data_IF_578301697170
#
_entry.id   IF_578301697170
#
_cell.length_a   1.000
_cell.length_b   1.000
_cell.length_c   1.000
_cell.angle_alpha   90.00
_cell.angle_beta   90.00
_cell.angle_gamma   90.00
#
_symmetry.space_group_name_H-M   'P 1'
#
loop_
_entity.id
_entity.type
_entity.pdbx_description
1 polymer ?
#
# COMPACT_ATOMS: atom_id res chain seq x y z
N UNK A 1 -5.05 14.53 -20.34
CA UNK A 1 -3.79 14.50 -19.49
C UNK A 1 -3.67 13.04 -20.17
N UNK A 2 -2.98 12.64 -20.41
CA UNK A 2 -2.46 10.86 -20.09
C UNK A 2 -2.02 10.43 -18.79
N UNK A 3 -2.77 9.17 -18.52
CA UNK A 3 -2.61 8.22 -17.27
C UNK A 3 -1.61 7.30 -17.36
N UNK A 4 -0.72 7.11 -16.39
CA UNK A 4 0.11 5.54 -16.17
C UNK A 4 -0.76 5.62 -14.85
N UNK A 5 -1.00 4.32 -14.75
CA UNK A 5 -1.22 3.45 -13.87
C UNK A 5 -0.29 1.87 -13.69
N UNK A 6 0.60 2.64 -12.52
CA UNK A 6 1.87 1.59 -12.24
C UNK A 6 1.40 0.82 -11.54
N UNK A 7 1.81 -0.57 -11.74
CA UNK A 7 0.88 -1.75 -10.58
C UNK A 7 2.43 -3.03 -10.39
N UNK A 8 3.13 -2.59 -9.14
CA UNK A 8 3.88 -3.67 -8.77
C UNK A 8 3.24 -5.28 -8.73
N UNK A 9 3.67 -6.06 -9.23
CA UNK A 9 3.00 -7.18 -8.87
C UNK A 9 3.83 -9.22 -8.67
N UNK A 10 3.79 -9.65 -7.28
CA UNK A 10 4.53 -10.54 -7.16
C UNK A 10 3.90 -12.08 -6.56
N UNK A 11 3.63 -13.32 -7.80
CA UNK A 11 2.81 -14.03 -7.10
C UNK A 11 1.41 -14.40 -6.69
N UNK A 12 0.83 -13.15 -7.33
CA UNK A 12 -0.43 -13.03 -7.23
C UNK A 12 -1.80 -12.73 -8.44
N UNK A 13 -1.17 -13.90 -9.53
CA UNK A 13 -1.88 -13.87 -10.74
C UNK A 13 -3.55 -14.10 -10.29
N UNK A 14 -4.39 -14.58 -9.54
CA UNK A 14 -6.26 -15.04 -9.50
C UNK A 14 -6.29 -13.13 -9.18
N UNK A 15 -5.57 -12.79 -8.17
CA UNK A 15 -6.17 -11.19 -8.16
C UNK A 15 -6.00 -10.58 -8.85
N UNK A 16 -4.98 -10.54 -9.44
CA UNK A 16 -4.46 -9.20 -10.70
C UNK A 16 -5.18 -9.47 -11.67
N UNK A 17 -5.58 -10.55 -12.11
CA UNK A 17 -6.87 -10.57 -13.31
C UNK A 17 -8.08 -9.80 -13.17
N UNK A 18 -8.64 -10.15 -11.88
CA UNK A 18 -9.68 -9.28 -11.77
C UNK A 18 -9.36 -7.26 -11.81
N UNK A 19 -8.38 -7.27 -10.57
CA UNK A 19 -7.63 -6.20 -11.37
C UNK A 19 -7.82 -5.31 -12.55
N UNK A 20 -6.92 -6.32 -13.54
CA UNK A 20 -6.67 -5.70 -14.49
C UNK A 20 -7.88 -5.66 -15.42
N UNK A 21 -9.00 -6.67 -15.41
CA UNK A 21 -10.24 -6.67 -15.98
C UNK A 21 -11.08 -5.39 -15.43
N UNK A 22 -10.73 -4.92 -14.35
CA UNK A 22 -11.83 -3.66 -13.81
C UNK A 22 -10.99 -2.28 -14.27
N UNK A 23 -9.63 -2.13 -14.81
CA UNK A 23 -8.96 -1.36 -15.42
C UNK A 23 -9.11 -1.28 -16.64
N UNK A 24 -9.50 -1.80 -17.50
CA UNK A 24 -9.92 -2.34 -18.51
C UNK A 24 -11.10 -1.44 -18.87
N UNK A 25 -12.16 -1.65 -18.04
CA UNK A 25 -13.46 -1.06 -17.70
C UNK A 25 -13.57 0.21 -17.27
N UNK A 26 -12.87 1.10 -17.59
CA UNK A 26 -12.65 2.77 -17.04
C UNK A 26 -13.31 3.40 -17.82
N UNK A 27 -14.21 4.07 -17.47
CA UNK A 27 -15.00 5.31 -17.86
C UNK A 27 -14.01 6.29 -17.61
N UNK A 28 -13.40 7.04 -18.72
CA UNK A 28 -12.14 7.99 -18.66
C UNK A 28 -12.89 9.52 -18.64
N UNK A 29 -14.14 9.89 -18.72
CA UNK A 29 -14.69 11.54 -18.79
C UNK A 29 -13.91 12.07 -19.66
N UNK A 30 -14.11 13.38 -19.52
CA UNK A 30 -13.40 14.57 -19.98
C UNK A 30 -12.18 14.98 -19.70
N UNK A 31 -11.65 14.63 -18.65
CA UNK A 31 -9.93 14.65 -18.40
C UNK A 31 -8.86 14.14 -18.66
N UNK A 32 -9.31 13.07 -18.84
CA UNK A 32 -8.30 11.55 -19.94
C UNK A 32 -8.50 11.58 -20.92
N UNK A 33 -7.32 11.72 -21.92
CA UNK A 33 -7.35 11.83 -23.40
C UNK A 33 -6.97 9.94 -23.28
N UNK A 34 -6.74 9.59 -23.09
CA UNK A 34 -5.82 7.97 -22.79
C UNK A 34 -4.98 7.31 -21.75
N UNK A 35 -5.28 6.22 -21.23
CA UNK A 35 -4.52 5.66 -20.24
C UNK A 35 -3.57 4.48 -20.83
N UNK A 36 -2.98 3.70 -19.70
CA UNK A 36 -2.11 2.45 -20.28
C UNK A 36 -2.14 2.32 -18.84
N UNK A 37 -1.73 0.87 -18.90
CA UNK A 37 -1.39 -0.26 -16.93
C UNK A 37 0.39 -0.65 -17.58
N UNK A 38 1.05 -0.08 -16.34
CA UNK A 38 2.43 -0.01 -16.38
C UNK A 38 2.64 -1.20 -15.43
N UNK A 39 1.94 -2.95 -15.73
CA UNK A 39 2.29 -3.99 -14.70
C UNK A 39 3.76 -4.16 -14.45
N UNK A 40 4.51 -4.20 -13.53
CA UNK A 40 5.97 -4.55 -13.33
C UNK A 40 5.97 -6.30 -12.21
N UNK A 41 6.23 -6.95 -13.24
CA UNK A 41 6.25 -8.35 -13.04
C UNK A 41 7.55 -8.65 -11.75
N UNK A 42 7.59 -8.85 -10.79
CA UNK A 42 8.78 -8.68 -9.56
C UNK A 42 9.53 -9.88 -9.39
N UNK A 43 9.61 -11.10 -10.76
CA UNK A 43 10.08 -11.91 -10.49
C UNK A 43 9.22 -13.08 -10.05
N UNK A 44 7.49 -13.33 -10.33
CA UNK A 44 6.82 -14.24 -10.06
C UNK A 44 6.91 -15.19 -10.59
N UNK A 45 6.64 -16.48 -9.79
CA UNK A 45 6.81 -18.42 -10.11
C UNK A 45 5.43 -18.92 -10.00
N UNK A 46 4.07 -18.15 -10.42
CA UNK A 46 3.14 -18.93 -10.25
C UNK A 46 2.18 -18.62 -11.64
N UNK A 47 3.12 -18.16 -12.68
CA UNK A 47 3.26 -18.50 -14.31
C UNK A 47 2.14 -17.08 -14.32
N UNK A 48 2.08 -16.24 -13.35
CA UNK A 48 2.11 -14.92 -14.00
C UNK A 48 2.53 -14.26 -15.30
N UNK A 49 3.50 -13.74 -15.86
CA UNK A 49 4.06 -13.28 -16.93
C UNK A 49 3.45 -13.70 -18.42
N UNK A 50 2.84 -15.39 -18.26
CA UNK A 50 2.61 -16.30 -19.38
C UNK A 50 1.16 -15.77 -19.56
N UNK A 51 0.36 -16.12 -18.47
CA UNK A 51 -0.63 -15.73 -18.58
C UNK A 51 -1.13 -14.51 -19.46
N UNK A 52 -0.33 -12.83 -19.01
CA UNK A 52 0.05 -11.77 -19.09
C UNK A 52 -0.34 -12.01 -20.11
N UNK A 53 1.18 -12.71 -21.00
CA UNK A 53 1.05 -12.50 -22.80
C UNK A 53 0.28 -13.65 -23.76
N UNK A 54 -0.46 -14.47 -22.91
CA UNK A 54 -1.56 -15.49 -23.57
C UNK A 54 -2.93 -14.15 -23.44
N UNK A 55 -2.94 -12.99 -22.28
CA UNK A 55 -4.04 -12.62 -22.25
C UNK A 55 -3.65 -11.35 -22.68
N UNK A 56 -3.16 -10.80 -23.91
CA UNK A 56 -2.53 -9.62 -24.50
C UNK A 56 -3.79 -9.24 -25.50
N UNK A 57 -4.68 -10.15 -25.57
CA UNK A 57 -6.00 -9.76 -26.63
C UNK A 57 -7.35 -8.55 -25.59
N UNK A 58 -7.37 -9.31 -24.58
CA UNK A 58 -8.02 -9.10 -24.09
C UNK A 58 -7.60 -7.94 -22.40
N UNK A 59 -6.31 -7.86 -22.87
CA UNK A 59 -6.12 -6.49 -21.64
C UNK A 59 -4.82 -5.82 -22.94
N UNK A 60 -5.30 -5.24 -24.00
CA UNK A 60 -4.61 -4.12 -24.59
C UNK A 60 -4.02 -2.92 -24.16
N UNK A 61 -4.20 -2.48 -22.85
CA UNK A 61 -3.34 -1.32 -22.30
C UNK A 61 -2.82 -1.68 -21.53
N UNK A 62 -2.38 -3.19 -21.16
CA UNK A 62 -1.68 -3.36 -20.34
C UNK A 62 -0.22 -3.91 -21.01
N UNK A 63 0.89 -3.36 -20.57
CA UNK A 63 2.22 -3.62 -20.56
C UNK A 63 2.87 -3.83 -19.59
N UNK A 64 3.23 -5.48 -20.30
CA UNK A 64 3.89 -6.33 -18.95
C UNK A 64 6.12 -5.83 -18.96
N UNK A 65 6.34 -5.53 -17.83
CA UNK A 65 7.51 -5.57 -17.76
C UNK A 65 8.42 -6.33 -16.57
N UNK A 66 8.98 -6.94 -16.69
CA UNK A 66 9.80 -8.47 -16.07
C UNK A 66 10.92 -7.80 -15.38
N UNK A 67 11.14 -7.82 -14.18
CA UNK A 67 12.45 -7.35 -13.14
C UNK A 67 12.73 -9.12 -12.35
N UNK A 68 13.84 -9.47 -12.14
CA UNK A 68 14.49 -9.72 -10.64
C UNK A 68 13.38 -8.93 -9.46
N UNK A 69 13.51 -10.17 -8.88
CA UNK A 69 12.84 -9.93 -7.38
C UNK A 69 13.58 -8.53 -7.00
N UNK A 70 12.81 -7.70 -6.80
CA UNK A 70 13.25 -6.37 -6.19
C UNK A 70 12.59 -5.70 -5.31
N UNK A 71 12.02 -6.21 -4.83
CA UNK A 71 11.02 -5.18 -3.75
C UNK A 71 9.94 -4.55 -4.60
N UNK A 72 8.63 -4.09 -4.38
CA UNK A 72 8.07 -2.89 -4.45
C UNK A 72 8.27 -1.45 -4.65
N UNK A 73 9.79 -0.92 -4.33
CA UNK A 73 9.72 0.01 -4.43
C UNK A 73 10.99 0.16 -5.86
N UNK A 74 11.19 -1.07 -5.85
CA UNK A 74 12.02 -1.39 -7.15
C UNK A 74 10.93 -1.52 -8.42
N UNK A 75 10.52 -2.27 -8.16
CA UNK A 75 9.10 -2.27 -8.93
C UNK A 75 8.38 -0.81 -9.08
N UNK A 76 8.01 -0.05 -8.24
CA UNK A 76 7.32 1.20 -8.65
C UNK A 76 8.09 2.15 -9.70
N UNK A 77 9.54 1.89 -9.22
CA UNK A 77 10.60 2.93 -9.80
C UNK A 77 10.46 2.38 -11.51
N UNK A 78 10.71 1.41 -11.24
CA UNK A 78 10.88 0.85 -12.75
C UNK A 78 9.37 1.54 -13.40
N UNK A 79 8.39 0.78 -13.32
CA UNK A 79 7.13 1.19 -13.45
C UNK A 79 6.76 2.74 -14.10
N UNK A 80 7.92 3.78 -13.15
CA UNK A 80 7.76 5.06 -13.37
C UNK A 80 8.53 5.32 -14.83
N UNK A 81 9.59 4.97 -14.85
CA UNK A 81 10.67 4.89 -15.71
C UNK A 81 9.92 4.31 -17.08
N UNK A 82 9.10 3.35 -17.01
CA UNK A 82 8.47 2.69 -18.54
C UNK A 82 6.91 3.68 -18.76
N UNK A 83 6.47 4.45 -17.82
CA UNK A 83 5.29 5.08 -18.07
C UNK A 83 5.56 6.59 -18.91
N UNK A 84 4.29 6.44 -19.48
CA UNK A 84 4.70 7.51 -20.68
C UNK A 84 3.09 8.60 -20.14
N UNK A 85 2.96 8.52 -19.15
CA UNK A 85 1.61 9.49 -18.70
C UNK A 85 2.31 10.57 -18.31
N UNK A 86 1.20 11.94 -18.32
CA UNK A 86 1.73 13.32 -17.13
C UNK A 86 1.32 12.85 -15.69
N UNK A 87 0.37 12.16 -15.66
CA UNK A 87 0.08 11.53 -14.14
C UNK A 87 0.25 10.48 -14.05
N UNK A 88 1.18 9.62 -12.71
CA UNK A 88 1.39 8.30 -12.49
C UNK A 88 0.41 8.19 -11.18
N UNK A 89 -0.29 6.88 -11.59
CA UNK A 89 -1.49 6.48 -10.23
C UNK A 89 -1.12 4.95 -9.90
N UNK A 90 -0.37 4.94 -8.80
CA UNK A 90 -0.10 3.86 -8.51
C UNK A 90 -1.26 3.23 -7.97
N UNK A 91 -1.72 1.26 -7.47
CA UNK A 91 -2.19 0.96 -6.92
C UNK A 91 -1.67 -0.62 -6.58
N UNK A 92 -1.84 -1.28 -5.79
CA UNK A 92 -1.64 -2.50 -5.86
C UNK A 92 -2.31 -3.90 -6.43
N UNK A 93 -1.24 -5.05 -6.62
CA UNK A 93 -1.92 -5.40 -7.72
C UNK A 93 -3.53 -6.82 -6.92
N UNK A 94 -3.51 -6.28 -5.90
CA UNK A 94 -4.76 -6.56 -5.35
C UNK A 94 -5.70 -5.74 -5.08
N UNK A 95 -6.01 -4.91 -5.54
CA UNK A 95 -7.16 -3.46 -5.93
C UNK A 95 -8.29 -3.45 -6.68
N UNK A 96 -9.39 -4.16 -6.66
CA UNK A 96 -10.11 -4.10 -7.59
C UNK A 96 -10.68 -2.66 -7.36
N UNK A 97 -11.08 -1.59 -8.93
CA UNK A 97 -11.34 -0.61 -8.64
C UNK A 97 -12.65 -0.58 -9.00
N UNK A 98 -13.44 0.86 -9.30
CA UNK A 98 -14.60 1.06 -9.34
C UNK A 98 -14.24 1.52 -11.03
N UNK A 99 -15.71 1.64 -11.68
CA UNK A 99 -15.24 2.22 -13.41
C UNK A 99 -15.08 3.57 -13.25
N UNK A 100 -15.48 4.48 -12.53
CA UNK A 100 -14.98 5.91 -12.23
C UNK A 100 -13.88 6.16 -11.48
N UNK A 101 -13.16 5.10 -11.33
CA UNK A 101 -11.64 5.31 -10.53
C UNK A 101 -10.83 6.23 -11.29
N UNK A 102 -10.58 5.85 -12.31
CA UNK A 102 -9.73 7.04 -12.75
C UNK A 102 -9.98 8.42 -13.03
N UNK A 103 -11.31 8.69 -13.26
CA UNK A 103 -11.83 10.24 -13.61
C UNK A 103 -12.31 10.97 -12.62
N UNK A 104 -12.31 9.75 -11.20
CA UNK A 104 -12.50 10.33 -10.30
C UNK A 104 -11.12 11.33 -9.23
N UNK A 105 -9.93 10.60 -9.69
CA UNK A 105 -8.49 11.11 -9.76
C UNK A 105 -8.27 12.69 -10.76
N UNK A 106 -8.80 12.44 -12.02
CA UNK A 106 -8.27 13.30 -13.15
C UNK A 106 -8.93 14.50 -12.25
N UNK A 107 -10.35 14.43 -12.18
CA UNK A 107 -11.50 15.72 -11.97
C UNK A 107 -10.62 16.19 -10.66
N UNK A 108 -10.59 15.28 -9.73
CA UNK A 108 -9.97 16.02 -8.14
C UNK A 108 -8.66 16.75 -8.22
N UNK A 109 -7.46 15.99 -9.41
CA UNK A 109 -6.31 16.66 -9.72
C UNK A 109 -6.27 17.92 -10.40
N UNK A 110 -7.11 17.54 -11.76
CA UNK A 110 -7.69 19.27 -12.29
C UNK A 110 -8.04 20.47 -11.76
N UNK A 111 -8.98 20.37 -10.80
CA UNK A 111 -9.60 20.72 -9.72
C UNK A 111 -8.78 21.44 -8.94
N UNK A 112 -8.01 20.85 -8.14
CA UNK A 112 -6.62 21.22 -7.31
C UNK A 112 -5.49 21.95 -7.81
N UNK A 113 -5.56 21.88 -9.47
CA UNK A 113 -4.25 22.56 -10.06
C UNK A 113 -5.11 24.30 -10.34
N UNK A 114 -6.32 23.95 -10.81
CA UNK A 114 -6.71 25.14 -11.47
C UNK A 114 -7.25 25.92 -10.05
N UNK A 115 -7.51 25.54 -8.80
CA UNK A 115 -7.51 26.38 -7.62
C UNK A 115 -6.30 26.66 -7.13
N UNK A 116 -5.23 26.00 -6.89
CA UNK A 116 -4.23 25.88 -6.85
C UNK A 116 -2.97 26.98 -7.68
N UNK A 117 -3.02 27.24 -8.94
CA UNK A 117 -2.38 27.33 -10.30
C UNK A 117 -1.15 26.96 -10.37
N UNK A 118 -0.76 26.17 -9.50
CA UNK A 118 0.28 24.72 -9.74
C UNK A 118 -0.12 23.43 -9.97
N UNK A 119 0.93 22.09 -9.99
CA UNK A 119 0.31 20.83 -9.88
C UNK A 119 1.61 20.04 -8.66
N UNK A 120 1.55 21.23 -7.38
CA UNK A 120 2.26 20.56 -6.18
C UNK A 120 1.30 20.03 -5.25
N UNK A 121 0.33 18.79 -5.63
CA UNK A 121 -0.76 17.89 -5.17
C UNK A 121 -0.65 16.43 -5.57
N UNK A 122 -1.21 15.65 -5.01
CA UNK A 122 -1.85 14.40 -5.13
C UNK A 122 -3.08 14.12 -4.66
N UNK A 123 -3.71 13.30 -5.19
CA UNK A 123 -5.09 12.31 -4.80
C UNK A 123 -4.98 10.98 -4.30
N UNK A 124 -5.58 10.85 -2.83
CA UNK A 124 -5.87 10.03 -2.22
C UNK A 124 -6.69 9.61 -2.17
N UNK A 125 -7.40 7.91 -2.95
CA UNK A 125 -8.84 7.69 -3.04
C UNK A 125 -8.95 6.73 -1.78
N UNK A 126 -10.15 6.15 -2.39
CA UNK A 126 -10.55 5.15 -1.08
C UNK A 126 -10.06 4.01 -0.99
N UNK A 127 -9.92 3.43 0.17
CA UNK A 127 -10.08 1.79 0.06
C UNK A 127 -10.61 1.07 0.87
N UNK A 128 -11.22 -0.01 0.30
CA UNK A 128 -12.53 -0.86 1.22
C UNK A 128 -11.41 -2.23 1.25
N UNK A 129 -11.40 -2.49 2.85
CA UNK A 129 -11.07 -3.80 2.77
C UNK A 129 -11.43 -4.65 2.71
N UNK A 130 -11.55 -6.27 2.08
CA UNK A 130 -12.86 -7.20 1.78
C UNK A 130 -11.92 -8.32 1.12
N UNK A 131 -12.24 -9.50 2.30
CA UNK A 131 -12.33 -10.98 1.91
C UNK A 131 -13.11 -11.56 0.95
N UNK A 132 -14.04 -11.13 0.00
CA UNK A 132 -14.99 -11.77 -0.45
C UNK A 132 -14.23 -11.42 -1.71
N UNK A 133 -13.45 -12.70 -2.19
CA UNK A 133 -12.74 -13.21 -3.70
C UNK A 133 -13.64 -12.91 -5.49
N UNK A 134 -15.01 -13.28 -4.43
CA UNK A 134 -16.15 -13.85 -5.94
C UNK A 134 -16.77 -12.37 -6.05
N UNK A 135 -16.65 -11.41 -5.62
CA UNK A 135 -17.60 -10.52 -5.50
C UNK A 135 -17.20 -9.28 -4.53
N UNK A 136 -15.59 -8.58 -4.75
CA UNK A 136 -14.75 -7.77 -4.15
C UNK A 136 -15.17 -6.48 -3.95
N UNK A 137 -16.26 -5.81 -4.93
CA UNK A 137 -17.14 -4.98 -5.21
C UNK A 137 -18.18 -4.73 -4.24
N UNK A 138 -18.95 -5.67 -3.95
CA UNK A 138 -19.73 -5.59 -2.92
C UNK A 138 -19.73 -5.16 -1.31
N UNK A 139 -18.19 -5.00 -0.83
CA UNK A 139 -18.10 -4.61 0.23
C UNK A 139 -18.27 -3.20 0.88
N UNK A 140 -19.08 -2.95 1.84
CA UNK A 140 -19.33 -1.42 2.13
C UNK A 140 -17.80 -0.94 2.93
N UNK A 141 -17.86 0.62 2.67
CA UNK A 141 -16.72 1.19 3.46
C UNK A 141 -17.12 1.16 4.84
N UNK A 142 -16.25 0.68 5.73
CA UNK A 142 -15.66 0.78 7.24
C UNK A 142 -15.16 2.01 7.87
N UNK A 143 -15.29 2.09 9.22
CA UNK A 143 -14.63 3.08 10.20
C UNK A 143 -12.97 2.36 9.84
N UNK A 144 -12.79 0.97 9.82
CA UNK A 144 -11.11 0.26 9.96
C UNK A 144 -10.91 1.10 8.76
N UNK A 145 -11.62 1.39 7.30
CA UNK A 145 -10.67 1.76 6.12
C UNK A 145 -10.39 3.06 6.04
N UNK A 146 -10.13 3.69 7.29
CA UNK A 146 -9.73 5.24 7.12
C UNK A 146 -8.39 5.25 7.25
N UNK A 147 -7.78 5.37 6.43
CA UNK A 147 -6.55 6.07 6.37
C UNK A 147 -5.84 7.24 6.96
N UNK A 148 -4.50 7.32 7.90
CA UNK A 148 -4.38 8.84 8.42
C UNK A 148 -2.83 8.99 7.29
N UNK A 149 -2.36 7.44 6.84
CA UNK A 149 -1.61 8.10 6.12
C UNK A 149 -1.55 9.29 5.38
N UNK A 150 0.00 10.03 5.05
CA UNK A 150 0.34 11.22 3.86
C UNK A 150 0.45 10.42 3.01
N UNK A 151 1.16 9.90 2.59
CA UNK A 151 1.46 8.86 1.26
C UNK A 151 1.08 7.66 1.39
N UNK A 152 0.41 7.33 0.42
CA UNK A 152 0.14 5.41 0.31
C UNK A 152 -0.08 4.91 -0.74
N UNK A 153 0.35 4.00 -1.27
CA UNK A 153 0.72 3.80 -2.77
C UNK A 153 -0.05 2.91 -3.37
N UNK A 154 -1.19 2.43 -2.04
CA UNK A 154 -2.36 1.32 -2.52
C UNK A 154 -3.43 2.51 -3.69
N UNK A 155 -3.44 3.46 -3.28
CA UNK A 155 -4.66 4.11 -4.50
C UNK A 155 -4.22 5.66 -3.94
N UNK A 156 -3.08 6.27 -5.07
CA UNK A 156 -2.84 7.65 -5.38
C UNK A 156 -2.56 7.93 -6.31
N UNK A 157 -3.03 9.15 -7.04
CA UNK A 157 -2.60 9.85 -8.76
C UNK A 157 -1.67 10.81 -8.03
N UNK A 158 -0.53 11.22 -8.84
CA UNK A 158 0.51 12.26 -8.90
C UNK A 158 0.97 12.67 -10.10
N UNK A 159 0.97 13.98 -10.52
CA UNK A 159 1.88 14.37 -11.74
C UNK A 159 2.93 13.93 -11.32
N UNK A 160 3.64 13.15 -12.71
CA UNK A 160 5.06 12.44 -12.64
C UNK A 160 6.05 13.85 -12.61
N UNK A 161 5.82 14.79 -13.01
CA UNK A 161 6.78 15.61 -12.89
C UNK A 161 7.60 15.84 -11.39
N UNK A 162 6.36 15.98 -10.61
CA UNK A 162 6.30 16.59 -9.26
C UNK A 162 7.02 15.38 -8.33
N UNK A 163 6.14 13.56 -8.94
CA UNK A 163 6.99 12.59 -8.86
C UNK A 163 8.26 12.06 -8.56
N UNK A 164 8.75 12.70 -10.19
CA UNK A 164 10.69 12.48 -10.34
C UNK A 164 11.48 13.47 -9.80
N UNK A 165 10.78 14.81 -9.42
CA UNK A 165 11.25 15.91 -8.42
C UNK A 165 11.53 15.40 -6.88
N UNK A 166 10.72 14.13 -6.59
CA UNK A 166 10.60 14.27 -5.11
C UNK A 166 12.02 13.24 -5.17
N UNK A 167 12.72 12.52 -6.39
CA UNK A 167 13.45 11.75 -5.96
C UNK A 167 13.24 9.92 -6.40
N UNK A 168 11.91 9.42 -6.31
CA UNK A 168 11.25 8.66 -6.22
C UNK A 168 11.26 7.61 -5.12
N UNK A 169 10.80 6.47 -5.08
CA UNK A 169 10.83 5.67 -3.91
C UNK A 169 12.85 5.33 -3.60
N UNK A 170 13.09 5.10 -2.21
CA UNK A 170 14.25 4.92 -2.20
C UNK A 170 14.21 3.55 -1.98
N UNK A 171 14.63 2.54 -2.35
CA UNK A 171 15.41 1.24 -3.08
C UNK A 171 15.96 0.89 -1.69
N UNK A 172 16.59 1.51 -1.04
CA UNK A 172 17.10 1.01 0.45
C UNK A 172 16.40 0.63 1.20
N UNK A 173 14.96 0.60 0.81
CA UNK A 173 13.71 0.20 2.01
C UNK A 173 13.76 -1.59 1.25
N UNK A 174 14.55 -2.61 1.69
CA UNK A 174 15.03 -4.01 1.03
C UNK A 174 13.46 -4.67 1.61
N UNK A 175 13.17 -5.15 3.10
CA UNK A 175 12.56 -5.42 3.74
C UNK A 175 10.74 -4.63 3.31
N UNK A 176 10.13 -5.06 3.89
CA UNK A 176 9.26 -4.66 3.96
C UNK A 176 8.89 -3.11 4.66
N UNK A 177 7.96 -2.41 4.46
CA UNK A 177 7.03 -1.32 4.74
C UNK A 177 7.99 -0.01 5.16
N UNK A 178 7.44 1.03 4.77
CA UNK A 178 7.70 2.50 4.86
C UNK A 178 8.44 3.28 3.88
N UNK A 179 8.62 2.39 2.99
CA UNK A 179 8.96 3.22 1.35
C UNK A 179 8.16 4.35 0.92
N UNK A 180 6.82 3.69 1.06
CA UNK A 180 5.46 5.10 0.61
C UNK A 180 5.62 6.26 1.02
N UNK A 181 5.96 5.89 3.05
CA UNK A 181 5.85 7.03 3.91
C UNK A 181 6.70 8.17 4.21
N UNK A 182 8.23 7.34 3.47
CA UNK A 182 9.05 8.26 3.65
C UNK A 182 9.22 8.92 2.26
N UNK A 183 8.86 8.44 0.81
CA UNK A 183 8.35 9.25 0.13
C UNK A 183 7.29 10.52 0.29
N UNK A 184 6.47 9.95 1.15
CA UNK A 184 5.59 10.81 1.70
C UNK A 184 5.72 12.37 2.39
N UNK A 185 6.73 11.69 3.42
CA UNK A 185 7.89 12.69 3.93
C UNK A 185 8.46 13.60 3.08
N UNK A 186 8.72 13.12 2.15
CA UNK A 186 9.89 14.11 1.47
C UNK A 186 8.77 14.73 0.25
N UNK A 187 7.69 13.95 -0.04
CA UNK A 187 6.42 15.13 -1.15
C UNK A 187 6.00 16.38 0.11
N UNK A 188 5.68 15.88 1.64
CA UNK A 188 5.42 16.91 2.52
C UNK A 188 6.36 17.91 2.73
N UNK A 189 8.10 17.69 2.96
CA UNK A 189 8.95 18.90 2.80
C UNK A 189 8.78 19.26 1.56
N UNK A 190 8.40 19.09 0.34
CA UNK A 190 8.34 20.02 -1.00
C UNK A 190 7.43 21.01 -1.26
N UNK A 191 6.33 20.49 -0.08
CA UNK A 191 4.82 21.49 0.07
C UNK A 191 3.66 20.94 -0.90
N UNK A 192 3.57 19.38 -1.25
CA UNK A 192 3.19 19.01 -1.88
C UNK A 192 1.64 18.99 -1.54
N UNK A 193 0.47 19.14 -1.74
CA UNK A 193 -0.68 19.19 -0.97
C UNK A 193 -1.53 17.66 -1.48
N UNK A 194 -1.78 17.04 0.11
CA UNK A 194 -2.81 15.90 0.01
C UNK A 194 -4.44 16.15 -0.26
N UNK A 195 -4.77 15.97 -1.64
CA UNK A 195 -6.62 16.46 -1.66
C UNK A 195 -6.99 14.62 -1.55
N UNK A 196 -7.81 14.39 -0.56
CA UNK A 196 -8.73 13.31 -0.38
C UNK A 196 -9.83 13.31 -1.83
N UNK A 197 -9.73 12.13 -2.15
CA UNK A 197 -10.60 11.92 -3.43
C UNK A 197 -11.48 10.81 -3.44
N UNK A 198 -12.22 10.54 -2.02
CA UNK A 198 -13.48 9.18 -1.50
C UNK A 198 -14.00 8.75 -2.35
N UNK A 199 -14.07 9.75 -3.77
CA UNK A 199 -14.58 8.77 -4.74
C UNK A 199 -13.84 7.87 -5.99
N UNK A 200 -12.51 7.89 -5.98
CA UNK A 200 -11.65 7.12 -6.52
C UNK A 200 -11.61 5.30 -5.53
N UNK A 201 -12.55 4.52 -5.92
CA UNK A 201 -12.42 3.81 -4.79
C UNK A 201 -11.88 2.22 -5.15
N UNK A 202 -10.95 1.59 -4.37
CA UNK A 202 -10.52 0.57 -4.77
C UNK A 202 -10.97 -0.50 -3.05
N UNK A 203 -11.45 -1.57 -3.68
CA UNK A 203 -11.45 -2.86 -2.86
C UNK A 203 -10.32 -3.48 -3.53
N UNK A 204 -9.42 -3.70 -1.96
CA UNK A 204 -8.21 -4.21 -1.56
C UNK A 204 -8.59 -5.76 -0.90
N UNK A 205 -8.33 -6.68 -1.96
CA UNK A 205 -8.64 -8.26 -1.05
C UNK A 205 -7.42 -8.57 -0.70
N UNK A 206 -8.28 -9.06 1.07
CA UNK A 206 -7.01 -10.18 1.54
C UNK A 206 -7.79 -11.10 1.65
N UNK A 207 -7.31 -12.64 2.24
CA UNK A 207 -7.81 -13.80 1.96
C UNK A 207 -8.03 -13.42 3.24
N UNK A 208 -8.93 -14.37 3.96
CA UNK A 208 -9.23 -14.35 5.24
C UNK A 208 -8.65 -15.17 6.19
N UNK A 209 -7.92 -14.54 7.86
CA UNK A 209 -7.17 -14.83 8.28
C UNK A 209 -7.11 -16.18 8.59
N UNK A 210 -5.62 -17.10 8.79
CA UNK A 210 -5.41 -18.43 9.42
C UNK A 210 -4.70 -18.43 10.55
N UNK A 211 -4.67 -19.21 11.29
CA UNK A 211 -3.25 -19.16 12.18
C UNK A 211 -2.16 -19.97 12.08
N UNK A 212 -2.10 -20.46 10.57
CA UNK A 212 -0.42 -20.59 10.07
C UNK A 212 0.01 -19.36 9.60
N UNK A 213 -0.49 -18.18 9.13
CA UNK A 213 -0.01 -17.28 9.16
C UNK A 213 0.87 -16.46 9.64
N UNK A 214 0.66 -16.92 11.51
CA UNK A 214 1.26 -15.68 12.38
C UNK A 214 2.39 -15.85 12.48
N UNK A 215 3.38 -16.64 12.05
CA UNK A 215 4.58 -16.60 12.32
C UNK A 215 4.96 -15.66 10.75
N UNK A 216 4.84 -15.54 9.75
CA UNK A 216 4.80 -14.64 8.51
C UNK A 216 4.10 -13.09 9.51
N UNK A 217 3.50 -13.07 9.96
CA UNK A 217 3.12 -11.72 10.47
C UNK A 217 4.08 -11.53 11.35
N UNK A 218 4.54 -12.21 12.15
CA UNK A 218 5.35 -11.89 13.23
C UNK A 218 6.76 -11.12 12.14
N UNK A 219 7.25 -12.15 11.62
CA UNK A 219 8.17 -11.76 10.53
C UNK A 219 7.99 -10.37 9.73
N UNK A 220 6.83 -9.56 9.47
CA UNK A 220 6.78 -9.28 9.11
C UNK A 220 6.88 -7.42 9.86
N UNK A 221 6.43 -7.60 10.59
CA UNK A 221 6.45 -6.67 12.47
C UNK A 221 7.96 -6.38 12.79
N UNK A 222 8.89 -7.40 12.15
CA UNK A 222 10.02 -7.23 12.63
C UNK A 222 10.82 -6.85 11.67
N UNK A 223 10.19 -7.06 10.12
CA UNK A 223 11.13 -5.89 8.98
C UNK A 223 10.58 -4.69 8.70
N UNK A 224 9.44 -4.61 9.27
CA UNK A 224 8.48 -3.49 9.63
C UNK A 224 9.36 -2.45 10.79
N UNK A 225 10.45 -2.36 11.81
CA UNK A 225 10.51 -2.21 12.64
C UNK A 225 12.00 -1.69 11.67
N UNK A 226 12.54 -3.01 11.69
CA UNK A 226 14.17 -2.88 10.76
C UNK A 226 14.26 -1.13 10.22
N UNK A 227 13.26 -1.60 8.90
CA UNK A 227 12.84 -0.37 7.84
C UNK A 227 12.50 0.79 8.96
N UNK A 228 11.57 0.77 9.72
CA UNK A 228 11.88 1.95 10.54
C UNK A 228 12.58 3.02 10.80
N UNK A 229 13.73 1.97 11.21
CA UNK A 229 14.88 2.70 11.87
C UNK A 229 15.93 3.19 10.48
N UNK A 230 15.41 3.00 9.54
CA UNK A 230 15.62 3.27 7.76
C UNK A 230 14.92 4.61 8.13
N UNK A 231 14.36 4.27 7.90
CA UNK A 231 12.92 5.75 7.57
C UNK A 231 13.62 6.81 8.76
N UNK A 232 14.04 6.91 10.16
CA UNK A 232 14.17 7.28 11.02
C UNK A 232 15.50 7.84 10.97
N UNK A 233 16.58 7.19 10.40
CA UNK A 233 17.91 7.61 10.37
C UNK A 233 17.76 8.64 8.93
N UNK A 234 16.73 8.30 8.06
CA UNK A 234 17.10 9.58 6.87
C UNK A 234 15.74 10.82 7.77
N UNK A 235 15.18 10.68 8.10
CA UNK A 235 14.44 11.95 8.81
C UNK A 235 13.77 12.09 10.34
N UNK A 236 15.29 12.22 11.16
CA UNK A 236 15.06 12.58 12.78
C UNK A 236 14.72 13.23 12.83
N UNK A 237 12.79 12.85 13.06
CA UNK A 237 12.49 14.08 13.52
C UNK A 237 11.29 13.29 14.61
N UNK A 238 10.45 14.45 15.25
CA UNK A 238 9.36 13.88 16.14
C UNK A 238 8.26 13.19 15.57
N UNK A 239 7.97 14.24 14.48
CA UNK A 239 7.00 12.92 13.47
C UNK A 239 7.06 11.55 12.77
N UNK A 240 8.17 11.43 12.59
CA UNK A 240 8.62 10.35 12.33
C UNK A 240 8.63 8.81 13.09
N UNK A 241 9.01 9.65 14.40
CA UNK A 241 9.01 8.81 15.55
C UNK A 241 7.47 8.84 16.12
N UNK A 242 6.67 9.35 15.99
CA UNK A 242 5.60 9.08 16.02
C UNK A 242 5.14 8.06 15.35
N UNK A 243 5.21 8.60 14.03
CA UNK A 243 4.52 7.28 13.00
C UNK A 243 5.29 6.15 12.95
N UNK A 244 6.72 5.60 13.34
CA UNK A 244 7.40 4.22 13.20
C UNK A 244 6.52 3.97 14.71
N UNK A 245 6.32 4.49 15.50
CA UNK A 245 5.80 4.21 17.10
C UNK A 245 7.30 4.22 17.79
N UNK A 246 8.30 5.04 17.58
CA UNK A 246 9.55 4.69 18.20
C UNK A 246 9.60 5.67 19.53
N UNK A 247 8.70 5.64 20.32
CA UNK A 247 8.76 6.68 21.54
C UNK A 247 8.09 5.70 22.89
N UNK A 248 8.41 6.01 24.16
CA UNK A 248 8.28 5.11 25.29
C UNK A 248 6.70 5.23 25.38
N UNK A 249 5.89 6.02 24.90
CA UNK A 249 4.52 6.03 25.12
C UNK A 249 4.05 4.76 24.46
N UNK A 250 4.41 4.35 23.39
CA UNK A 250 4.24 3.39 22.66
C UNK A 250 4.75 2.31 23.16
N UNK A 251 5.50 1.99 23.74
CA UNK A 251 5.93 1.13 24.93
C UNK A 251 4.76 0.43 25.49
N UNK A 252 4.88 1.76 26.55
CA UNK A 252 3.77 1.89 27.49
C UNK A 252 2.22 1.59 26.97
N UNK A 253 1.95 1.94 26.23
CA UNK A 253 0.41 1.59 25.43
C UNK A 253 0.28 0.30 25.41
N UNK A 254 1.77 -0.27 24.69
CA UNK A 254 1.62 -1.92 23.84
C UNK A 254 1.44 -2.35 24.79
N UNK A 255 2.42 -2.46 26.17
CA UNK A 255 2.86 -3.04 27.55
C UNK A 255 1.44 -3.32 28.35
N UNK A 256 0.63 -1.93 28.22
CA UNK A 256 -0.69 -2.23 28.99
C UNK A 256 -1.61 -2.72 28.17
N UNK A 257 -1.82 -2.82 27.25
CA UNK A 257 -3.20 -3.27 26.24
C UNK A 257 -2.72 -5.19 26.29
N UNK A 258 -1.19 -5.40 26.14
CA UNK A 258 -1.20 -6.56 26.19
C UNK A 258 -1.29 -7.37 27.53
N UNK A 259 -1.36 -6.66 28.59
CA UNK A 259 -1.16 -7.39 30.27
C UNK A 259 0.23 -7.49 30.65
N UNK A 260 1.11 -6.37 29.74
CA UNK A 260 2.56 -6.66 30.52
C UNK A 260 3.57 -7.89 29.15
N UNK A 261 2.62 -8.64 28.44
CA UNK A 261 2.94 -9.74 27.41
C UNK A 261 2.34 -10.51 27.17
N UNK A 262 1.35 -11.08 28.90
CA UNK A 262 0.63 -12.00 28.92
C UNK A 262 -0.56 -12.23 27.80
N UNK A 263 -1.33 -11.44 27.21
CA UNK A 263 -1.63 -11.74 26.05
C UNK A 263 -0.30 -11.76 24.77
N UNK A 264 0.01 -12.47 24.15
CA UNK A 264 0.50 -13.05 23.19
C UNK A 264 0.46 -13.88 21.95
N UNK A 265 0.67 -14.29 21.34
CA UNK A 265 0.48 -14.86 19.91
C UNK A 265 0.05 -16.62 20.42
N UNK A 266 0.82 -17.21 21.40
CA UNK A 266 0.05 -18.23 21.85
C UNK A 266 -0.69 -18.69 23.17
N UNK A 267 -0.58 -17.45 23.49
CA UNK A 267 -1.96 -17.37 24.60
C UNK A 267 -3.46 -17.10 24.12
N UNK A 268 -3.36 -16.42 22.82
CA UNK A 268 -4.75 -15.60 22.36
C UNK A 268 -4.74 -16.81 21.34
N UNK A 269 -3.83 -17.55 21.15
CA UNK A 269 -4.30 -19.21 19.80
C UNK A 269 -5.71 -19.76 19.94
N UNK A 270 -5.83 -20.45 21.25
CA UNK A 270 -7.26 -21.01 21.52
C UNK A 270 -8.82 -19.64 20.62
N UNK A 271 -8.73 -18.36 21.62
CA UNK A 271 -9.62 -17.43 21.40
C UNK A 271 -9.50 -17.38 19.75
N UNK A 272 -8.22 -17.33 19.22
CA UNK A 272 -8.17 -16.87 17.54
C UNK A 272 -8.88 -17.79 16.93
N UNK A 273 -8.54 -19.25 17.02
CA UNK A 273 -9.36 -20.35 16.79
C UNK A 273 -10.62 -20.46 17.13
N UNK A 274 -11.14 -20.06 18.35
CA UNK A 274 -12.53 -20.02 18.25
C UNK A 274 -13.47 -18.93 17.42
N UNK A 275 -12.64 -17.92 17.43
CA UNK A 275 -13.56 -16.60 16.68
C UNK A 275 -13.43 -17.09 15.08
N UNK A 276 -12.41 -17.89 14.79
CA UNK A 276 -12.17 -18.52 12.92
C UNK A 276 -13.49 -19.58 12.57
N UNK A 277 -13.60 -20.48 13.81
CA UNK A 277 -14.65 -21.21 13.73
C UNK A 277 -16.06 -20.50 13.61
N UNK A 278 -16.24 -19.44 14.46
CA UNK A 278 -17.10 -18.73 14.62
C UNK A 278 -17.88 -17.78 13.33
N UNK A 279 -16.76 -18.18 11.91
CA UNK A 279 -16.74 -17.36 11.15
C UNK A 279 -16.12 -15.55 11.46
N UNK A 280 -15.59 -15.29 12.04
CA UNK A 280 -15.45 -14.27 12.49
C UNK A 280 -13.59 -14.09 12.44
N UNK A 281 -13.03 -14.34 11.02
CA UNK A 281 -11.72 -14.41 10.93
C UNK A 281 -11.18 -12.66 11.18
N UNK A 282 -11.72 -11.78 10.52
CA UNK A 282 -11.29 -10.70 10.34
C UNK A 282 -11.30 -10.00 12.08
N UNK A 283 -11.94 -10.53 13.19
CA UNK A 283 -12.38 -9.83 14.08
C UNK A 283 -10.53 -10.33 15.18
N UNK A 284 -10.61 -12.07 14.73
CA UNK A 284 -9.46 -12.81 15.16
C UNK A 284 -8.01 -12.15 14.53
N UNK A 285 -7.69 -11.10 13.65
CA UNK A 285 -6.96 -10.68 13.26
C UNK A 285 -6.62 -9.38 13.94
N UNK A 286 -7.74 -9.20 14.33
CA UNK A 286 -7.79 -7.46 14.94
C UNK A 286 -7.52 -7.57 16.19
N UNK A 287 -7.64 -9.27 16.81
CA UNK A 287 -7.27 -9.05 18.61
C UNK A 287 -5.75 -9.59 18.20
N UNK A 288 -5.42 -10.32 16.89
CA UNK A 288 -3.96 -10.52 16.96
C UNK A 288 -3.19 -9.49 16.97
N UNK A 289 -3.42 -8.57 16.64
CA UNK A 289 -2.70 -6.98 16.21
C UNK A 289 -2.24 -6.08 17.01
N UNK A 290 -2.57 -6.80 18.79
CA UNK A 290 -2.29 -6.19 20.11
C UNK A 290 -0.89 -7.05 20.29
N UNK A 291 -0.47 -8.15 19.68
CA UNK A 291 0.77 -8.43 20.47
C UNK A 291 1.75 -8.27 19.15
N UNK A 292 1.27 -8.19 18.20
CA UNK A 292 1.23 -7.99 16.41
C UNK A 292 2.67 -6.65 16.84
N UNK A 293 1.89 -5.26 17.07
CA UNK A 293 2.23 -3.72 17.66
C UNK A 293 3.02 -3.90 18.53
N UNK A 294 3.42 -5.17 19.55
CA UNK A 294 4.43 -5.03 20.82
C UNK A 294 5.65 -5.41 20.09
N UNK A 295 5.26 -6.57 19.35
CA UNK A 295 6.59 -7.04 18.86
C UNK A 295 7.60 -6.20 17.80
N UNK A 296 6.35 -5.71 17.15
CA UNK A 296 6.89 -4.42 16.35
C UNK A 296 7.77 -3.62 16.78
N UNK A 297 6.98 -3.07 17.88
CA UNK A 297 7.80 -1.57 18.95
C UNK A 297 9.08 -2.38 19.54
N UNK A 298 8.95 -3.31 20.33
CA UNK A 298 9.83 -4.32 20.87
C UNK A 298 11.40 -4.74 20.08
N UNK A 299 10.69 -4.74 19.13
CA UNK A 299 11.97 -5.27 17.99
C UNK A 299 12.68 -3.44 17.41
N UNK A 300 12.00 -2.76 17.54
CA UNK A 300 12.47 -1.25 16.63
C UNK A 300 13.35 -1.11 17.82
N UNK A 301 12.82 -0.96 19.34
CA UNK A 301 13.97 -0.46 20.24
C UNK A 301 15.00 -1.37 20.29
N UNK A 302 14.88 -2.88 20.82
CA UNK A 302 15.98 -3.72 20.63
C UNK A 302 17.09 -3.24 19.41
N UNK A 303 16.57 -2.93 17.97
CA UNK A 303 17.30 -2.77 16.63
C UNK A 303 17.83 -1.15 16.98
N UNK A 304 17.45 -0.13 17.76
CA UNK A 304 17.69 1.02 17.76
C UNK A 304 18.88 0.87 18.55
N UNK A 305 18.82 0.24 20.25
CA UNK A 305 20.06 -0.18 20.75
C UNK A 305 21.15 -0.87 20.50
N UNK A 306 21.43 -1.59 19.26
CA UNK A 306 21.91 -2.38 18.79
C UNK A 306 23.19 -0.99 17.87
N UNK A 307 22.13 -0.30 17.41
CA UNK A 307 22.63 0.57 16.78
C UNK A 307 22.85 2.08 17.51
N UNK A 308 22.84 2.03 18.47
CA UNK A 308 23.52 3.46 19.07
C UNK A 308 22.72 4.56 19.35
N UNK A 309 21.12 4.57 19.10
CA UNK A 309 19.94 5.14 19.00
C UNK A 309 19.21 5.12 20.14
N UNK A 310 19.70 5.74 21.44
CA UNK A 310 18.52 5.29 22.53
C UNK A 310 17.66 7.12 22.61
#
# INVERSE_FOLDING_TARGET
>A
MFISVVIPTFNRRDILEKCLMALESQNTGSEIADYEVVLVDDGSTDGTPDWIRSSAAALPRVRLIEQSHGGPAEGRNRGVAHARGDVIVFIDSDLVVTPSFLASHARSLVRQWHRSGDRLCFTYGAVINTADFENPTGERHKLRDLSWAYFATGNVAIDRQVLERSGLFDTGFRLYGWEDLELGERLRQMGVELVRCPEAVGYHWHPAFRLDQIPDLIRVEQERARMGLVFYRKHPSRRVRMIIQFTWMHRLLWSLLTLGGLLNERTLRPVLAWLIRLGQPSLALELLRLPLNRIGVEALHREARQAGLS
#
